data_IF_748990452611
#
_entry.id   IF_748990452611
#
_cell.length_a   1.000
_cell.length_b   1.000
_cell.length_c   1.000
_cell.angle_alpha   90.00
_cell.angle_beta   90.00
_cell.angle_gamma   90.00
#
_symmetry.space_group_name_H-M   'P 1'
#
loop_
_entity.id
_entity.type
_entity.pdbx_description
1 polymer ?
#
# COMPACT_ATOMS: atom_id res chain seq x y z
N UNK A 1 43.46 -38.43 1.71
CA UNK A 1 42.06 -37.98 2.31
C UNK A 1 41.09 -39.29 2.27
N UNK A 2 40.75 -39.70 3.54
CA UNK A 2 39.91 -41.08 3.09
C UNK A 2 38.38 -40.55 3.07
N UNK A 3 37.48 -41.58 2.20
CA UNK A 3 36.36 -41.16 2.35
C UNK A 3 35.88 -40.88 3.52
N UNK A 4 35.63 -41.00 4.52
CA UNK A 4 35.11 -40.58 6.14
C UNK A 4 35.50 -39.39 6.04
N UNK A 5 36.84 -38.63 5.52
CA UNK A 5 37.10 -37.29 6.21
C UNK A 5 36.01 -36.16 5.07
N UNK A 6 35.92 -37.05 3.63
CA UNK A 6 35.00 -36.19 2.67
C UNK A 6 33.89 -36.16 3.08
N UNK A 7 33.32 -36.94 3.97
CA UNK A 7 31.43 -37.36 3.98
C UNK A 7 31.48 -36.34 5.60
N UNK A 8 32.66 -36.19 6.05
CA UNK A 8 32.59 -35.21 7.39
C UNK A 8 32.58 -34.00 6.88
N UNK A 9 33.59 -33.66 5.96
CA UNK A 9 33.34 -31.84 5.41
C UNK A 9 31.86 -31.61 4.93
N UNK A 10 31.10 -32.18 4.07
CA UNK A 10 30.24 -32.26 3.52
C UNK A 10 29.42 -32.10 4.36
N UNK A 11 29.02 -33.14 5.28
CA UNK A 11 28.15 -33.15 6.45
C UNK A 11 28.49 -31.29 7.14
N UNK A 12 29.38 -30.83 7.32
CA UNK A 12 29.76 -29.71 8.32
C UNK A 12 29.08 -28.64 7.01
N UNK A 13 29.46 -28.68 5.94
CA UNK A 13 29.12 -27.61 5.11
C UNK A 13 27.49 -27.37 4.62
N UNK A 14 26.94 -29.17 4.57
CA UNK A 14 25.12 -28.99 4.51
C UNK A 14 24.92 -28.14 5.69
N UNK A 15 25.26 -28.18 6.98
CA UNK A 15 25.04 -27.95 8.51
C UNK A 15 25.28 -26.65 8.62
N UNK A 16 26.18 -25.81 8.06
CA UNK A 16 26.67 -24.19 8.11
C UNK A 16 25.69 -23.53 6.81
N UNK A 17 25.71 -23.79 5.56
CA UNK A 17 24.62 -23.53 5.16
C UNK A 17 23.24 -23.56 5.04
N UNK A 18 22.48 -24.35 5.74
CA UNK A 18 21.26 -25.06 6.15
C UNK A 18 21.15 -23.53 7.78
N UNK A 19 22.03 -23.39 8.30
CA UNK A 19 21.95 -22.54 9.52
C UNK A 19 22.05 -21.08 8.92
N UNK A 20 22.94 -20.97 7.88
CA UNK A 20 22.76 -19.65 7.09
C UNK A 20 21.17 -19.15 6.67
N UNK A 21 20.67 -20.15 5.89
CA UNK A 21 19.50 -20.19 5.55
C UNK A 21 18.13 -19.94 6.67
N UNK A 22 18.42 -20.56 7.55
CA UNK A 22 17.39 -19.97 8.86
C UNK A 22 17.18 -18.69 9.37
N UNK A 23 18.96 -18.45 9.06
CA UNK A 23 19.40 -16.90 10.23
C UNK A 23 18.77 -15.71 9.73
N UNK A 24 18.96 -16.02 7.58
CA UNK A 24 18.37 -14.66 7.03
C UNK A 24 17.01 -14.98 6.82
N UNK A 25 16.19 -16.36 6.38
CA UNK A 25 15.45 -16.61 6.61
C UNK A 25 13.92 -15.33 6.80
N UNK A 26 14.12 -15.37 8.19
CA UNK A 26 13.15 -14.63 9.26
C UNK A 26 13.55 -12.71 8.77
N UNK A 27 14.48 -12.20 8.29
CA UNK A 27 15.44 -11.34 7.76
C UNK A 27 14.44 -10.79 6.31
N UNK A 28 14.16 -11.63 5.43
CA UNK A 28 13.58 -11.42 3.85
C UNK A 28 12.31 -11.52 4.20
N UNK A 29 11.75 -12.50 5.47
CA UNK A 29 10.10 -12.37 5.39
C UNK A 29 9.70 -11.41 6.44
N UNK A 30 10.46 -10.63 7.03
CA UNK A 30 10.27 -9.30 7.34
C UNK A 30 9.31 -8.52 6.50
N UNK A 31 8.12 -8.75 6.58
CA UNK A 31 6.92 -7.39 5.99
C UNK A 31 7.53 -6.49 6.51
N UNK A 32 7.64 -6.05 5.72
CA UNK A 32 7.48 -4.49 6.10
C UNK A 32 6.24 -3.49 6.67
N UNK A 33 6.36 -3.98 7.96
CA UNK A 33 4.91 -3.81 8.60
C UNK A 33 5.30 -2.78 8.72
N UNK A 34 5.39 -1.77 7.87
CA UNK A 34 4.78 -0.06 8.68
C UNK A 34 3.36 0.02 9.41
N UNK A 35 3.76 0.69 10.62
CA UNK A 35 2.48 0.91 11.27
C UNK A 35 1.10 1.16 10.36
N UNK A 36 0.33 0.17 10.84
CA UNK A 36 -0.97 0.61 9.70
C UNK A 36 -1.68 1.67 9.74
N UNK A 37 -1.87 2.53 8.89
CA UNK A 37 -1.69 4.13 8.43
C UNK A 37 -3.47 4.33 9.01
N UNK A 38 -3.63 5.55 9.63
CA UNK A 38 -4.54 5.61 9.60
C UNK A 38 -5.90 5.45 8.45
N UNK A 39 -7.41 4.54 9.35
CA UNK A 39 -8.12 4.36 8.40
C UNK A 39 -8.38 5.51 7.33
N UNK A 40 -8.37 6.72 7.91
CA UNK A 40 -8.45 7.88 7.19
C UNK A 40 -7.44 8.34 5.69
N UNK A 41 -6.21 7.73 5.86
CA UNK A 41 -5.27 8.08 5.67
C UNK A 41 -5.08 7.13 4.52
N UNK A 42 -5.52 5.66 4.40
CA UNK A 42 -5.84 5.23 3.23
C UNK A 42 -7.18 5.34 2.48
N UNK A 43 -8.13 5.62 3.30
CA UNK A 43 -9.02 6.30 2.27
C UNK A 43 -9.21 7.84 1.28
N UNK A 44 -7.94 8.45 2.04
CA UNK A 44 -7.46 9.51 0.93
C UNK A 44 -6.43 9.06 0.02
N UNK A 45 -5.90 8.09 0.40
CA UNK A 45 -5.45 7.14 -0.83
C UNK A 45 -5.64 6.97 -1.53
N UNK A 46 -7.11 6.02 -1.28
CA UNK A 46 -7.95 5.54 -2.46
C UNK A 46 -8.48 6.66 -3.19
N UNK A 47 -8.94 7.87 -2.76
CA UNK A 47 -9.48 9.10 -3.67
C UNK A 47 -8.54 9.13 -4.44
N UNK A 48 -8.05 9.87 -3.78
CA UNK A 48 -6.46 10.61 -4.93
C UNK A 48 -5.92 9.35 -6.06
N UNK A 49 -6.25 7.89 -5.83
CA UNK A 49 -5.73 6.96 -6.99
C UNK A 49 -7.14 7.02 -7.75
N UNK A 50 -8.11 6.88 -7.05
CA UNK A 50 -9.81 7.70 -8.21
C UNK A 50 -9.58 8.76 -8.78
N UNK A 51 -9.32 9.39 -8.60
CA UNK A 51 -9.16 11.10 -9.22
C UNK A 51 -7.86 10.10 -10.18
N UNK A 52 -6.82 10.22 -10.12
CA UNK A 52 -6.40 9.87 -11.52
C UNK A 52 -6.50 8.86 -12.22
N UNK A 53 -7.24 7.72 -11.63
CA UNK A 53 -8.12 6.95 -12.85
C UNK A 53 -8.99 7.33 -13.47
N UNK A 54 -9.85 8.50 -12.92
CA UNK A 54 -11.32 9.43 -13.64
C UNK A 54 -10.60 10.20 -14.59
N UNK A 55 -9.16 10.93 -13.92
CA UNK A 55 -8.89 11.75 -14.99
C UNK A 55 -7.84 11.13 -16.29
N UNK A 56 -7.46 9.94 -16.43
CA UNK A 56 -6.99 9.24 -17.37
C UNK A 56 -8.02 8.81 -18.12
N UNK A 57 -9.27 7.96 -17.47
CA UNK A 57 -10.47 7.20 -18.45
C UNK A 57 -11.39 8.57 -19.17
N UNK A 58 -12.00 9.63 -18.39
CA UNK A 58 -12.56 10.35 -18.88
C UNK A 58 -11.27 12.06 -19.52
N UNK A 59 -9.92 11.78 -19.97
CA UNK A 59 -9.13 12.65 -20.75
C UNK A 59 -9.09 14.01 -19.90
N UNK A 60 -8.87 14.39 -18.38
CA UNK A 60 -9.45 15.10 -17.87
C UNK A 60 -8.00 16.15 -17.37
N UNK A 61 -7.91 16.94 -17.48
CA UNK A 61 -6.80 17.69 -17.01
C UNK A 61 -6.69 17.83 -15.22
N UNK A 62 -5.41 18.40 -14.59
CA UNK A 62 -5.15 18.26 -13.48
C UNK A 62 -6.19 19.78 -12.78
N UNK A 63 -6.56 20.61 -13.47
CA UNK A 63 -7.49 21.62 -13.11
C UNK A 63 -8.92 21.11 -13.15
N UNK A 64 -9.41 19.68 -13.41
CA UNK A 64 -10.72 19.40 -13.50
C UNK A 64 -10.81 19.24 -11.72
N UNK A 65 -12.04 19.02 -11.52
CA UNK A 65 -12.48 18.79 -10.40
C UNK A 65 -13.42 17.53 -10.43
N UNK A 66 -13.22 16.27 -10.29
CA UNK A 66 -14.64 15.42 -10.75
C UNK A 66 -15.52 15.69 -9.30
N UNK A 67 -16.55 15.33 -9.41
CA UNK A 67 -17.89 15.02 -8.81
C UNK A 67 -18.11 13.58 -7.81
N UNK A 68 -18.90 13.68 -6.78
CA UNK A 68 -18.67 12.12 -6.32
C UNK A 68 -19.53 11.18 -7.05
N UNK A 69 -20.65 12.17 -8.13
CA UNK A 69 -20.54 10.31 -9.23
C UNK A 69 -20.09 10.11 -9.81
N UNK A 70 -18.77 10.78 -10.54
CA UNK A 70 -17.53 10.55 -10.99
C UNK A 70 -16.65 9.24 -10.44
N UNK A 71 -16.50 9.18 -8.96
CA UNK A 71 -15.73 8.48 -8.43
C UNK A 71 -16.31 7.47 -7.89
N UNK A 72 -17.60 7.70 -7.02
CA UNK A 72 -18.14 6.54 -6.38
C UNK A 72 -19.40 5.73 -7.28
N UNK A 73 -19.79 4.65 -6.59
CA UNK A 73 -21.41 3.98 -7.20
C UNK A 73 -20.59 3.27 -8.12
N UNK A 74 -21.72 2.35 -8.59
CA UNK A 74 -21.59 1.30 -9.20
C UNK A 74 -20.74 1.40 -10.71
N UNK A 75 -19.82 0.74 -11.39
CA UNK A 75 -18.62 0.76 -12.61
C UNK A 75 -18.28 2.40 -12.07
N UNK A 76 -17.89 3.20 -11.02
CA UNK A 76 -17.03 3.70 -10.63
C UNK A 76 -16.03 3.69 -9.81
N UNK A 77 -14.48 3.90 -10.11
CA UNK A 77 -13.43 4.01 -9.30
C UNK A 77 -13.69 3.25 -8.26
N UNK A 78 -14.20 3.88 -7.42
CA UNK A 78 -14.77 3.06 -5.61
C UNK A 78 -15.99 3.55 -5.73
N UNK A 79 -16.38 1.89 -5.76
CA UNK A 79 -17.72 1.40 -5.32
C UNK A 79 -18.79 1.96 -4.12
N UNK A 80 -17.77 2.25 -3.51
CA UNK A 80 -18.88 3.36 -1.99
C UNK A 80 -17.82 4.67 -1.57
N UNK A 81 -18.32 5.67 -1.72
CA UNK A 81 -17.38 7.06 -0.89
C UNK A 81 -17.71 6.90 0.52
N UNK A 82 -16.36 6.26 0.82
CA UNK A 82 -15.62 5.98 2.32
C UNK A 82 -15.94 7.25 3.17
N UNK A 83 -15.97 6.78 4.47
CA UNK A 83 -16.73 7.69 5.78
C UNK A 83 -15.13 8.08 6.52
N UNK A 84 -15.21 9.04 7.24
CA UNK A 84 -14.32 9.69 7.98
C UNK A 84 -15.01 8.78 9.55
N UNK A 85 -14.02 8.03 9.97
CA UNK A 85 -14.36 7.26 11.45
C UNK A 85 -14.78 7.87 12.07
N UNK A 86 -13.99 9.13 12.31
CA UNK A 86 -14.22 10.49 13.38
C UNK A 86 -14.97 11.70 12.81
N UNK A 87 -15.90 11.72 12.03
CA UNK A 87 -16.63 12.36 11.78
C UNK A 87 -16.71 13.77 10.98
N UNK A 88 -14.98 13.22 10.35
CA UNK A 88 -14.64 14.11 9.11
C UNK A 88 -15.05 14.12 7.92
N UNK A 89 -15.47 14.66 7.15
CA UNK A 89 -15.70 14.98 5.76
C UNK A 89 -14.39 15.31 4.81
N UNK A 90 -14.72 13.82 3.58
CA UNK A 90 -13.55 14.17 2.52
C UNK A 90 -13.60 15.24 1.69
N UNK A 91 -12.69 16.02 1.21
CA UNK A 91 -12.54 16.98 -0.34
C UNK A 91 -11.80 16.61 -0.82
N UNK A 92 -13.13 16.60 -1.95
CA UNK A 92 -11.69 15.90 -3.26
C UNK A 92 -11.37 16.51 -3.77
N UNK A 93 -11.32 17.74 -3.99
CA UNK A 93 -10.54 18.80 -4.71
C UNK A 93 -9.92 18.30 -6.41
N UNK A 94 -9.69 19.42 -6.97
CA UNK A 94 -8.92 18.93 -8.24
C UNK A 94 -7.95 17.53 -8.12
N UNK A 95 -7.89 17.21 -9.83
CA UNK A 95 -7.28 16.55 -9.83
C UNK A 95 -5.81 16.38 -9.58
N UNK A 96 -4.96 17.33 -9.68
CA UNK A 96 -3.49 17.49 -9.28
C UNK A 96 -3.32 18.31 -7.95
N UNK A 97 -4.77 18.07 -7.10
CA UNK A 97 -4.78 18.52 -5.59
C UNK A 97 -5.01 16.99 -4.67
N UNK A 98 -4.02 16.73 -3.79
CA UNK A 98 -4.63 15.66 -2.81
C UNK A 98 -5.28 16.15 -2.04
N UNK A 99 -6.20 14.68 -2.02
CA UNK A 99 -7.78 14.54 -1.45
C UNK A 99 -6.94 15.21 0.25
N UNK A 100 -8.25 16.14 1.20
CA UNK A 100 -8.19 16.40 2.32
C UNK A 100 -9.27 15.76 3.35
N UNK A 101 -9.16 15.76 4.58
CA UNK A 101 -10.16 15.60 5.64
C UNK A 101 -10.02 16.08 6.13
N UNK A 102 -11.23 17.02 6.71
CA UNK A 102 -11.71 18.43 7.49
C UNK A 102 -11.35 17.64 9.11
N UNK A 103 -10.91 16.52 9.23
CA UNK A 103 -10.83 16.20 10.57
C UNK A 103 -9.17 16.86 11.21
N UNK A 104 -8.54 17.24 11.92
CA UNK A 104 -7.14 17.81 12.16
C UNK A 104 -6.71 16.25 12.58
N UNK A 105 -5.27 16.95 11.61
CA UNK A 105 -4.32 16.00 11.41
C UNK A 105 -4.60 14.24 10.34
N UNK A 106 -5.70 14.32 9.97
CA UNK A 106 -5.72 13.55 8.98
C UNK A 106 -5.81 14.18 7.49
N UNK A 107 -4.25 13.71 6.71
CA UNK A 107 -3.41 14.32 5.88
C UNK A 107 -3.02 13.07 4.89
N UNK A 108 -2.91 13.52 3.63
CA UNK A 108 -1.70 12.69 3.01
C UNK A 108 -0.45 13.02 3.31
#
# INVERSE_FOLDING_TARGET
MTVSNRRRILLIFALLIGAAIVATLPFLLKERGGDPAPPCCNHLKGIDSAKAFWAMDQRRTTDDIPTDSDLFGHGRPLAEKPVCPQGGKYIIGKVGEKPRCTFPGHSL
#
